data_IF_063444571124
#
_entry.id   IF_063444571124
#
_cell.length_a   1.000
_cell.length_b   1.000
_cell.length_c   1.000
_cell.angle_alpha   90.00
_cell.angle_beta   90.00
_cell.angle_gamma   90.00
#
_symmetry.space_group_name_H-M   'P 1'
#
loop_
_entity.id
_entity.type
_entity.pdbx_description
1 polymer ?
#
# COMPACT_ATOMS: atom_id res chain seq x y z
N UNK A 1 -19.77 -4.38 9.39
CA UNK A 1 -18.56 -5.12 9.25
C UNK A 1 -17.62 -4.06 10.03
N UNK A 2 -17.40 -3.94 11.24
CA UNK A 2 -16.98 -3.10 12.01
C UNK A 2 -15.20 -3.73 12.45
N UNK A 3 -14.86 -4.13 11.57
CA UNK A 3 -13.19 -4.58 12.38
C UNK A 3 -12.17 -3.30 11.72
N UNK A 4 -11.30 -2.80 12.51
CA UNK A 4 -10.27 -1.99 12.16
C UNK A 4 -9.46 -2.46 10.64
N UNK A 5 -9.70 -1.78 9.59
CA UNK A 5 -8.97 -2.11 8.45
C UNK A 5 -7.82 -2.58 8.20
N UNK A 6 -7.63 -3.01 7.53
CA UNK A 6 -5.71 -4.10 6.98
C UNK A 6 -5.13 -2.94 6.20
N UNK A 7 -4.36 -2.48 6.82
CA UNK A 7 -2.79 -1.93 5.97
C UNK A 7 -1.89 -2.87 5.61
N UNK A 8 -1.96 -3.07 4.26
CA UNK A 8 -0.74 -3.52 3.79
C UNK A 8 0.31 -2.85 2.49
N UNK A 9 1.65 -3.14 3.06
CA UNK A 9 2.64 -2.36 1.62
C UNK A 9 2.22 -2.90 0.48
N UNK A 10 1.61 -2.08 -0.54
CA UNK A 10 1.49 -2.09 -1.71
C UNK A 10 2.80 -3.31 -2.58
N UNK A 11 3.69 -3.40 -2.57
CA UNK A 11 5.05 -3.91 -2.48
C UNK A 11 4.79 -5.67 -2.39
N UNK A 12 4.28 -5.83 -1.57
CA UNK A 12 3.94 -7.09 -0.58
C UNK A 12 3.08 -7.96 -1.34
N UNK A 13 1.69 -7.18 -2.34
CA UNK A 13 1.01 -7.38 -3.16
C UNK A 13 1.91 -8.79 -4.15
N UNK A 14 1.44 -9.56 -4.40
CA UNK A 14 1.40 -10.28 -5.16
C UNK A 14 0.50 -11.13 -6.72
N UNK A 15 -0.23 -11.16 -6.38
CA UNK A 15 -1.41 -11.44 -7.13
C UNK A 15 -3.21 -11.04 -6.45
N UNK A 16 -3.42 -10.54 -8.10
CA UNK A 16 -5.26 -9.75 -7.18
C UNK A 16 -6.14 -10.75 -8.36
N UNK A 17 -6.98 -10.68 -7.85
CA UNK A 17 -8.32 -11.81 -8.43
C UNK A 17 -9.68 -11.35 -8.01
N UNK A 18 -10.56 -11.04 -9.18
CA UNK A 18 -11.87 -10.87 -8.92
C UNK A 18 -12.82 -12.13 -8.47
N UNK A 19 -13.07 -12.18 -7.44
CA UNK A 19 -13.71 -13.62 -7.37
C UNK A 19 -15.13 -13.73 -7.87
N UNK A 20 -16.06 -12.57 -7.65
CA UNK A 20 -17.41 -12.30 -8.17
C UNK A 20 -17.63 -10.49 -8.17
N UNK A 21 -18.51 -10.17 -8.59
CA UNK A 21 -18.72 -8.58 -8.81
C UNK A 21 -18.36 -7.67 -7.91
N UNK A 22 -18.70 -8.04 -6.82
CA UNK A 22 -18.29 -7.02 -5.38
C UNK A 22 -17.06 -7.63 -4.57
N UNK A 23 -16.22 -8.71 -5.09
CA UNK A 23 -15.26 -9.52 -4.36
C UNK A 23 -13.93 -9.30 -5.51
N UNK A 24 -12.87 -8.43 -4.62
CA UNK A 24 -11.39 -8.35 -5.19
C UNK A 24 -10.79 -9.30 -3.63
N UNK A 25 -10.06 -10.61 -4.08
CA UNK A 25 -9.01 -11.15 -3.32
C UNK A 25 -7.55 -10.91 -3.51
N UNK A 26 -6.74 -10.40 -2.83
CA UNK A 26 -5.40 -10.11 -2.78
C UNK A 26 -4.40 -10.75 -2.11
N UNK A 27 -3.70 -11.54 -2.74
CA UNK A 27 -2.69 -12.51 -2.50
C UNK A 27 -1.11 -11.57 -2.25
N UNK A 28 -0.73 -11.78 -1.39
CA UNK A 28 0.60 -11.67 -0.78
C UNK A 28 1.55 -12.22 -0.87
N UNK A 29 2.81 -11.79 -0.94
CA UNK A 29 3.96 -12.60 -1.43
C UNK A 29 4.16 -13.33 0.32
N UNK A 30 3.68 -13.30 1.14
CA UNK A 30 4.31 -14.12 2.86
C UNK A 30 2.96 -14.84 2.81
N UNK A 31 2.27 -15.38 1.82
CA UNK A 31 1.30 -16.41 1.65
C UNK A 31 -0.06 -16.04 2.59
N UNK A 32 -0.54 -14.53 2.84
CA UNK A 32 -1.19 -14.16 2.96
C UNK A 32 -2.30 -13.81 2.29
N UNK A 33 -3.62 -14.00 2.26
CA UNK A 33 -4.90 -13.39 1.33
C UNK A 33 -5.88 -12.76 2.00
N UNK A 34 -6.13 -11.31 1.63
CA UNK A 34 -7.19 -10.46 1.81
C UNK A 34 -8.42 -10.68 1.17
N UNK A 35 -9.59 -10.34 2.00
CA UNK A 35 -10.86 -10.07 0.94
C UNK A 35 -10.89 -8.94 1.05
N UNK A 36 -11.45 -7.82 0.08
CA UNK A 36 -12.11 -7.00 -0.19
C UNK A 36 -13.22 -6.77 -0.54
N UNK A 37 -14.26 -6.46 -0.13
CA UNK A 37 -15.68 -6.22 -0.35
C UNK A 37 -16.19 -4.83 -0.51
N UNK A 38 -16.91 -4.94 -2.12
CA UNK A 38 -17.25 -3.37 -2.93
C UNK A 38 -18.87 -3.25 -2.16
N UNK A 39 -18.88 -2.02 -2.52
CA UNK A 39 -20.86 -1.68 -2.26
C UNK A 39 -21.35 -1.66 -3.78
N UNK A 40 -20.56 -1.41 -4.99
CA UNK A 40 -20.85 -1.81 -6.68
C UNK A 40 -19.43 -2.51 -7.33
N UNK A 41 -20.24 -3.05 -8.54
CA UNK A 41 -18.56 -4.28 -9.42
C UNK A 41 -17.81 -2.82 -9.74
N UNK A 42 -18.37 -1.97 -10.33
CA UNK A 42 -17.90 -0.35 -10.87
C UNK A 42 -16.47 0.02 -9.81
N UNK A 43 -17.12 -0.46 -8.53
CA UNK A 43 -15.70 0.11 -7.32
C UNK A 43 -14.84 -1.09 -7.36
N UNK A 44 -15.28 -2.20 -7.65
CA UNK A 44 -14.47 -3.60 -7.78
C UNK A 44 -13.44 -3.45 -8.74
N UNK A 45 -13.86 -3.24 -10.05
CA UNK A 45 -13.06 -3.72 -10.95
C UNK A 45 -12.07 -1.72 -11.05
N UNK A 46 -12.46 -0.74 -10.73
CA UNK A 46 -11.68 0.50 -10.58
C UNK A 46 -10.65 0.09 -9.61
N UNK A 47 -10.81 -0.29 -8.17
CA UNK A 47 -9.67 -0.91 -7.24
C UNK A 47 -8.67 -1.77 -8.20
N UNK A 48 -9.02 -2.80 -8.59
CA UNK A 48 -8.42 -3.95 -9.42
C UNK A 48 -7.84 -3.33 -10.15
N UNK A 49 -8.08 -2.18 -10.93
CA UNK A 49 -7.03 -1.76 -12.42
C UNK A 49 -6.05 -0.36 -11.54
N UNK A 50 -6.31 0.04 -10.56
CA UNK A 50 -5.24 1.12 -9.47
C UNK A 50 -4.56 0.28 -9.16
N UNK A 51 -4.93 -1.04 -8.37
CA UNK A 51 -3.58 -2.23 -7.65
C UNK A 51 -3.09 -2.48 -8.90
N UNK A 52 -3.27 -2.93 -9.90
CA UNK A 52 -2.23 -3.48 -10.86
C UNK A 52 -1.50 -2.51 -11.61
N UNK A 53 -2.13 -1.90 -11.86
CA UNK A 53 -0.69 0.04 -12.61
C UNK A 53 0.34 0.00 -11.12
N UNK A 54 -0.58 -0.14 -9.90
CA UNK A 54 0.62 0.11 -8.66
C UNK A 54 1.49 -1.04 -8.60
N UNK A 55 1.32 -2.30 -9.17
CA UNK A 55 2.45 -3.33 -9.20
C UNK A 55 3.12 -3.68 -10.24
N UNK A 56 2.88 -2.65 -11.48
CA UNK A 56 4.03 -3.09 -12.25
C UNK A 56 5.13 -2.46 -11.90
N UNK A 57 6.15 -3.64 -12.17
CA UNK A 57 7.64 -3.59 -11.82
C UNK A 57 8.59 -2.33 -11.78
N UNK A 58 8.80 -2.20 -10.73
CA UNK A 58 9.63 -0.68 -10.42
C UNK A 58 11.25 -0.79 -11.04
N UNK A 59 11.21 0.21 -11.86
CA UNK A 59 12.51 0.77 -12.93
C UNK A 59 13.69 1.15 -11.72
N UNK A 60 13.36 1.26 -10.74
CA UNK A 60 14.33 2.28 -9.80
C UNK A 60 13.71 2.59 -8.44
N UNK A 61 14.64 2.02 -7.17
CA UNK A 61 14.33 1.80 -6.02
C UNK A 61 14.13 3.47 -5.30
N UNK A 62 14.62 4.35 -6.12
CA UNK A 62 14.36 5.79 -5.98
C UNK A 62 13.00 6.38 -5.92
N UNK A 63 12.17 5.48 -7.09
CA UNK A 63 10.85 5.70 -7.36
C UNK A 63 10.13 5.00 -6.02
N UNK A 64 10.11 4.56 -5.30
CA UNK A 64 9.95 3.95 -4.41
C UNK A 64 9.46 5.08 -2.95
N UNK A 65 8.04 4.98 -2.92
CA UNK A 65 7.56 6.17 -1.46
C UNK A 65 8.51 5.95 -0.31
N UNK A 66 9.77 5.18 0.01
CA UNK A 66 10.38 4.85 1.45
C UNK A 66 11.78 5.98 1.38
N UNK A 67 12.19 5.42 -0.14
CA UNK A 67 13.26 5.85 -1.09
C UNK A 67 12.76 7.71 -1.20
N UNK A 68 12.13 7.87 -1.21
CA UNK A 68 11.46 9.41 -1.71
C UNK A 68 11.46 10.44 -0.24
N UNK A 69 10.95 9.61 0.54
CA UNK A 69 10.80 10.22 2.13
C UNK A 69 12.06 9.86 2.91
N UNK A 70 12.74 8.61 2.94
CA UNK A 70 13.95 9.20 3.67
C UNK A 70 14.95 9.97 3.07
N UNK A 71 14.91 10.25 1.83
CA UNK A 71 15.84 11.72 0.89
C UNK A 71 15.60 12.60 1.83
N UNK A 72 13.93 12.93 1.91
CA UNK A 72 13.13 14.34 2.35
C UNK A 72 13.27 14.12 3.89
N UNK A 73 13.18 13.15 4.81
CA UNK A 73 13.65 13.09 5.86
C UNK A 73 14.95 13.44 6.30
N UNK A 74 15.93 13.19 5.36
CA UNK A 74 17.42 13.76 5.83
C UNK A 74 17.78 15.20 5.77
N UNK A 75 16.55 15.44 4.81
CA UNK A 75 16.94 16.95 4.81
C UNK A 75 16.38 17.59 6.03
N UNK A 76 15.51 17.21 6.49
CA UNK A 76 14.40 18.26 7.81
C UNK A 76 15.54 18.71 8.29
N UNK A 77 15.26 20.10 8.99
CA UNK A 77 15.89 20.84 10.27
C UNK A 77 16.13 19.60 11.46
N UNK A 78 17.19 19.45 12.08
CA UNK A 78 17.51 19.33 13.39
C UNK A 78 16.15 19.73 14.53
N UNK A 79 15.63 20.54 14.30
CA UNK A 79 14.32 21.11 15.31
C UNK A 79 13.53 20.89 14.97
N UNK A 80 13.26 20.17 13.46
CA UNK A 80 12.00 19.60 13.29
C UNK A 80 11.13 18.48 13.98
N UNK A 81 9.78 18.92 13.84
CA UNK A 81 8.84 17.85 14.68
C UNK A 81 8.87 17.04 14.04
N UNK A 82 8.96 15.97 12.74
CA UNK A 82 9.25 15.17 12.25
C UNK A 82 10.69 14.43 12.84
N UNK A 83 11.73 15.63 12.60
CA UNK A 83 12.89 14.45 13.54
C UNK A 83 12.78 14.69 15.49
N UNK A 84 12.34 15.19 15.87
CA UNK A 84 11.59 15.36 17.23
C UNK A 84 10.82 13.35 17.29
N UNK A 85 9.81 13.74 16.77
CA UNK A 85 9.29 12.17 16.69
C UNK A 85 9.79 10.75 16.49
N UNK A 86 10.62 11.37 15.65
CA UNK A 86 11.55 9.70 15.07
C UNK A 86 12.89 9.69 16.05
N UNK A 87 12.90 10.80 16.37
CA UNK A 87 14.05 10.13 17.88
C UNK A 87 13.70 9.80 18.75
N UNK A 88 12.46 9.97 19.20
CA UNK A 88 11.28 9.66 20.54
C UNK A 88 10.87 8.33 20.62
N UNK A 89 11.19 7.66 19.15
CA UNK A 89 10.24 6.08 18.75
C UNK A 89 11.49 5.12 18.36
N UNK A 90 12.41 5.32 19.59
CA UNK A 90 13.93 4.38 19.45
C UNK A 90 14.21 4.68 21.07
#
# INVERSE_FOLDING_TARGET
RSGPGASIPLRLIDALEIRDLLCLIIFCKHGRQLKCSFSTGDQCIEWWRRLNMALVPISSLQETFAAAYAAWAKEQSPTSVHRALMRASH
#
